data_IF_701133219474
#
_entry.id   IF_701133219474
#
_cell.length_a   1.000
_cell.length_b   1.000
_cell.length_c   1.000
_cell.angle_alpha   90.00
_cell.angle_beta   90.00
_cell.angle_gamma   90.00
#
_symmetry.space_group_name_H-M   'P 1'
#
loop_
_entity.id
_entity.type
_entity.pdbx_description
1 polymer ?
#
# COMPACT_ATOMS: atom_id res chain seq x y z
N UNK A 1 -18.70 12.30 2.31
CA UNK A 1 -18.52 13.03 1.00
C UNK A 1 -18.19 11.93 -0.03
N UNK A 2 -18.53 12.00 -1.19
CA UNK A 2 -18.47 10.94 -1.76
C UNK A 2 -16.52 11.23 -2.41
N UNK A 3 -16.16 9.94 -2.11
CA UNK A 3 -14.44 9.87 -1.84
C UNK A 3 -13.95 10.39 -3.77
N UNK A 4 -14.56 9.64 -4.23
CA UNK A 4 -13.95 9.93 -5.89
C UNK A 4 -16.26 10.20 -6.49
N UNK A 5 -15.73 10.74 -7.74
CA UNK A 5 -16.85 10.71 -8.72
C UNK A 5 -16.54 9.81 -9.57
N UNK A 6 -18.07 9.65 -9.98
CA UNK A 6 -18.01 8.54 -11.34
C UNK A 6 -17.30 8.76 -12.31
N UNK A 7 -17.56 9.74 -12.84
CA UNK A 7 -16.33 10.64 -14.22
C UNK A 7 -14.86 10.14 -13.85
N UNK A 8 -14.58 11.00 -12.79
CA UNK A 8 -13.30 10.78 -12.49
C UNK A 8 -12.50 8.93 -12.45
N UNK A 9 -13.68 8.39 -12.16
CA UNK A 9 -13.24 6.74 -12.36
C UNK A 9 -13.33 6.24 -13.65
N UNK A 10 -13.89 6.96 -14.47
CA UNK A 10 -14.17 6.97 -15.64
C UNK A 10 -13.14 7.51 -16.68
N UNK A 11 -12.37 8.43 -16.39
CA UNK A 11 -11.52 9.27 -17.21
C UNK A 11 -10.40 8.50 -16.83
N UNK A 12 -9.88 8.15 -15.82
CA UNK A 12 -8.95 7.26 -15.13
C UNK A 12 -8.78 5.89 -15.50
N UNK A 13 -10.33 5.60 -16.73
CA UNK A 13 -9.95 4.33 -16.56
C UNK A 13 -9.87 2.85 -15.71
N UNK A 14 -10.54 3.49 -14.59
CA UNK A 14 -10.88 2.14 -13.68
C UNK A 14 -11.99 1.11 -14.02
N UNK A 15 -12.77 1.21 -14.99
CA UNK A 15 -13.81 0.73 -15.24
C UNK A 15 -13.59 -0.80 -16.13
N UNK A 16 -12.16 -0.69 -16.79
CA UNK A 16 -12.08 -2.07 -18.00
C UNK A 16 -11.31 -2.61 -17.21
N UNK A 17 -11.80 -3.94 -17.68
CA UNK A 17 -11.09 -5.16 -16.43
C UNK A 17 -10.07 -5.72 -17.81
N UNK A 18 -10.14 -7.48 -17.99
CA UNK A 18 -9.32 -8.23 -18.71
C UNK A 18 -9.93 -8.71 -19.37
N UNK A 19 -9.14 -9.12 -20.65
CA UNK A 19 -10.11 -10.13 -21.77
C UNK A 19 -10.78 -11.59 -20.98
N UNK A 20 -12.12 -11.37 -21.60
CA UNK A 20 -12.92 -12.39 -21.52
C UNK A 20 -12.04 -14.20 -20.90
N UNK A 21 -11.32 -14.44 -21.81
CA UNK A 21 -10.24 -15.63 -21.55
C UNK A 21 -9.32 -15.68 -20.35
N UNK A 22 -9.46 -14.45 -19.36
CA UNK A 22 -8.58 -14.62 -18.23
C UNK A 22 -8.73 -14.32 -17.25
N UNK A 23 -10.86 -13.98 -17.25
CA UNK A 23 -11.53 -13.90 -15.81
C UNK A 23 -11.59 -15.07 -14.74
N UNK A 24 -11.68 -14.41 -13.74
CA UNK A 24 -12.40 -15.44 -12.66
C UNK A 24 -13.66 -15.11 -12.50
N UNK A 25 -14.22 -16.60 -12.77
CA UNK A 25 -15.81 -16.87 -12.30
C UNK A 25 -16.87 -15.88 -11.20
N UNK A 26 -15.63 -16.06 -10.02
CA UNK A 26 -16.33 -15.40 -9.05
C UNK A 26 -16.64 -14.04 -8.79
N UNK A 27 -15.54 -12.74 -9.76
CA UNK A 27 -15.64 -11.97 -10.39
C UNK A 27 -17.14 -11.21 -10.95
N UNK A 28 -17.52 -12.33 -11.60
CA UNK A 28 -19.18 -12.13 -12.16
C UNK A 28 -20.29 -10.91 -11.61
N UNK A 29 -20.38 -10.98 -10.01
CA UNK A 29 -21.00 -9.95 -9.67
C UNK A 29 -20.32 -8.53 -9.47
N UNK A 30 -19.10 -8.62 -10.11
CA UNK A 30 -18.62 -7.40 -10.34
C UNK A 30 -18.49 -6.44 -11.67
N UNK A 31 -18.80 -7.65 -12.48
CA UNK A 31 -18.52 -7.10 -14.07
C UNK A 31 -19.86 -7.00 -14.68
N UNK A 32 -20.11 -5.66 -15.22
CA UNK A 32 -21.40 -4.99 -15.62
C UNK A 32 -21.90 -5.60 -17.07
N UNK A 33 -20.79 -5.53 -18.14
CA UNK A 33 -20.93 -6.23 -19.27
C UNK A 33 -19.26 -6.69 -20.12
N UNK A 34 -19.56 -7.34 -21.34
CA UNK A 34 -18.47 -7.60 -22.32
C UNK A 34 -18.82 -6.81 -23.32
N UNK A 35 -17.76 -5.90 -23.80
CA UNK A 35 -17.42 -5.25 -25.68
C UNK A 35 -15.99 -5.53 -25.96
N UNK A 36 -16.08 -5.63 -27.04
CA UNK A 36 -14.71 -5.91 -27.53
C UNK A 36 -13.80 -6.98 -27.03
N UNK A 37 -14.30 -8.08 -26.35
CA UNK A 37 -13.61 -9.29 -25.49
C UNK A 37 -13.40 -8.68 -24.69
N UNK A 38 -13.57 -7.72 -24.29
CA UNK A 38 -12.70 -7.03 -22.83
C UNK A 38 -14.32 -7.02 -21.55
N UNK A 39 -14.28 -7.22 -20.66
CA UNK A 39 -14.78 -7.19 -19.51
C UNK A 39 -14.78 -5.48 -19.06
N UNK A 40 -16.26 -4.89 -18.78
CA UNK A 40 -16.24 -3.81 -18.09
C UNK A 40 -16.72 -4.22 -16.42
N UNK A 41 -16.14 -3.05 -15.99
CA UNK A 41 -16.49 -3.50 -14.74
C UNK A 41 -17.71 -2.50 -14.00
N UNK A 42 -18.54 -3.10 -13.29
CA UNK A 42 -19.61 -2.20 -12.64
C UNK A 42 -19.22 -1.14 -11.63
N UNK A 43 -18.72 0.36 -12.22
CA UNK A 43 -18.45 1.34 -11.51
C UNK A 43 -19.43 1.50 -10.32
N UNK A 44 -20.77 1.15 -10.40
CA UNK A 44 -21.59 1.72 -9.49
C UNK A 44 -21.00 0.97 -8.33
N UNK A 45 -20.91 -0.39 -8.38
CA UNK A 45 -20.15 -1.19 -6.89
C UNK A 45 -18.48 -1.03 -6.81
N UNK A 46 -18.03 -0.34 -7.86
CA UNK A 46 -16.55 0.21 -7.44
C UNK A 46 -16.36 1.32 -6.14
N UNK A 47 -17.61 2.47 -6.76
CA UNK A 47 -18.10 3.63 -5.72
C UNK A 47 -17.90 3.27 -4.28
N UNK A 48 -19.06 1.97 -4.33
CA UNK A 48 -19.80 1.57 -2.71
C UNK A 48 -18.12 1.39 -1.95
N UNK A 49 -17.75 0.32 -2.85
CA UNK A 49 -16.77 -0.92 -2.18
C UNK A 49 -15.36 0.53 -1.34
N UNK A 50 -15.21 1.17 -2.33
CA UNK A 50 -13.97 2.01 -2.33
C UNK A 50 -14.38 3.19 -1.36
N UNK A 51 -16.26 3.49 -0.93
CA UNK A 51 -16.33 4.37 0.03
C UNK A 51 -15.92 3.21 1.31
N UNK A 52 -16.40 2.16 1.77
CA UNK A 52 -16.00 1.14 2.80
C UNK A 52 -14.76 0.81 2.95
N UNK A 53 -13.56 0.63 1.67
CA UNK A 53 -12.04 0.34 1.99
C UNK A 53 -11.77 1.93 2.63
N UNK A 54 -12.11 3.04 1.92
CA UNK A 54 -11.40 4.24 2.07
C UNK A 54 -11.92 4.79 4.01
N UNK A 55 -13.43 4.29 4.31
CA UNK A 55 -13.51 4.34 5.86
C UNK A 55 -12.63 3.43 6.61
N UNK A 56 -12.36 2.24 6.21
CA UNK A 56 -11.93 1.52 7.09
C UNK A 56 -10.26 1.94 7.38
N UNK A 57 -9.54 1.94 6.22
CA UNK A 57 -8.27 2.54 5.87
C UNK A 57 -8.18 3.87 6.96
N UNK A 58 -9.20 4.95 7.06
CA UNK A 58 -9.26 6.07 7.89
C UNK A 58 -9.31 5.59 9.24
N UNK A 59 -10.27 4.28 9.41
CA UNK A 59 -10.13 4.16 10.95
C UNK A 59 -8.63 3.53 11.28
N UNK A 60 -8.25 3.01 10.38
CA UNK A 60 -6.84 2.26 10.77
C UNK A 60 -5.47 3.11 11.55
N UNK A 61 -5.90 4.23 10.37
CA UNK A 61 -5.48 5.80 10.64
C UNK A 61 -5.33 6.58 11.88
N UNK A 62 -6.94 6.69 12.52
CA UNK A 62 -7.13 6.97 13.60
C UNK A 62 -6.95 6.06 14.74
N UNK A 63 -6.60 5.28 14.87
CA UNK A 63 -5.88 4.18 15.83
C UNK A 63 -4.79 4.06 15.97
N UNK A 64 -4.13 5.06 14.68
CA UNK A 64 -2.51 4.81 14.61
C UNK A 64 -1.38 3.51 13.93
N UNK A 65 -2.51 2.64 13.51
CA UNK A 65 -2.11 1.27 12.71
C UNK A 65 -1.08 2.10 11.64
N UNK A 66 -0.02 0.83 11.21
CA UNK A 66 0.63 0.71 10.06
C UNK A 66 0.27 0.39 8.79
N UNK A 67 0.47 0.90 7.92
CA UNK A 67 -0.35 0.43 6.71
C UNK A 67 1.15 0.01 5.49
N UNK A 68 0.87 -1.09 4.72
CA UNK A 68 1.95 -1.60 4.10
C UNK A 68 1.32 -1.51 3.14
N UNK A 69 1.84 -0.74 1.83
CA UNK A 69 1.38 -0.58 0.10
C UNK A 69 2.00 -1.64 -0.69
N UNK A 70 1.79 -2.39 -1.29
CA UNK A 70 2.04 -3.31 -1.93
C UNK A 70 1.98 -3.26 -3.39
N UNK A 71 2.70 -3.34 -3.89
CA UNK A 71 2.73 -3.33 -6.11
C UNK A 71 3.90 -3.28 -6.72
N UNK A 72 4.33 -5.00 -7.36
CA UNK A 72 5.24 -5.24 -8.41
C UNK A 72 4.92 -4.63 -9.27
N UNK A 73 3.81 -4.55 -10.15
CA UNK A 73 3.74 -4.72 -11.38
C UNK A 73 3.72 -2.89 -11.47
N UNK A 74 4.81 -2.56 -12.95
CA UNK A 74 5.17 -1.47 -13.42
C UNK A 74 4.24 -0.19 -13.50
N UNK A 75 2.91 -0.48 -13.70
CA UNK A 75 1.99 0.45 -13.72
C UNK A 75 2.09 0.97 -12.01
N UNK A 76 1.99 0.51 -11.33
CA UNK A 76 1.67 0.23 -9.93
C UNK A 76 2.96 1.20 -8.69
N UNK A 77 4.20 0.63 -8.95
CA UNK A 77 5.17 0.94 -8.43
C UNK A 77 5.98 2.24 -8.45
N UNK A 78 5.25 3.73 -9.06
CA UNK A 78 6.10 5.14 -8.90
C UNK A 78 4.54 5.26 -7.62
N UNK A 79 3.12 5.18 -8.20
CA UNK A 79 2.07 5.58 -7.36
C UNK A 79 2.53 4.92 -5.99
N UNK A 80 2.56 3.72 -6.14
CA UNK A 80 3.05 2.93 -4.39
C UNK A 80 4.29 3.62 -3.16
N UNK A 81 5.09 4.02 -4.30
CA UNK A 81 5.80 4.52 -3.65
C UNK A 81 5.63 6.08 -3.06
N UNK A 82 5.23 6.86 -4.02
CA UNK A 82 5.38 8.08 -3.72
C UNK A 82 3.88 8.30 -2.95
N UNK A 83 2.53 7.61 -2.96
CA UNK A 83 1.84 7.84 -2.09
C UNK A 83 2.12 7.33 -0.61
N UNK A 84 2.63 6.37 -0.75
CA UNK A 84 3.15 5.54 0.64
C UNK A 84 4.36 6.49 1.57
N UNK A 85 4.97 7.65 0.77
CA UNK A 85 5.72 8.39 1.31
C UNK A 85 5.17 9.60 1.71
N UNK A 86 4.08 9.85 1.33
CA UNK A 86 3.50 10.74 1.59
C UNK A 86 2.73 10.62 2.54
N UNK A 87 2.25 9.48 2.79
CA UNK A 87 1.39 9.10 3.72
C UNK A 87 1.89 8.69 5.20
N UNK A 88 3.26 9.01 5.08
CA UNK A 88 4.41 8.26 6.14
C UNK A 88 4.43 6.87 6.31
N UNK A 89 3.43 6.17 5.64
CA UNK A 89 3.94 4.52 5.75
C UNK A 89 4.45 3.77 4.50
N UNK A 90 4.93 2.25 5.12
CA UNK A 90 5.80 1.45 4.39
C UNK A 90 4.93 1.33 2.90
N UNK A 91 6.11 0.47 2.36
CA UNK A 91 5.71 -0.11 0.85
C UNK A 91 6.74 -1.04 0.36
N UNK A 92 6.40 -1.79 -0.52
CA UNK A 92 7.06 -2.60 -1.48
C UNK A 92 6.39 -2.42 -2.71
N UNK A 93 7.12 -1.67 -3.71
CA UNK A 93 6.63 -1.74 -4.86
C UNK A 93 7.60 -2.17 -6.15
N UNK A 94 8.83 -3.01 -5.65
CA UNK A 94 9.95 -4.16 -6.64
C UNK A 94 9.32 -5.07 -6.78
N UNK A 95 10.06 -5.73 -5.89
CA UNK A 95 9.77 -7.48 -5.49
C UNK A 95 9.27 -7.78 -4.52
N UNK A 96 8.32 -8.40 -3.94
CA UNK A 96 8.11 -9.14 -2.72
C UNK A 96 8.86 -10.39 -2.50
N UNK A 97 9.89 -10.15 -1.13
CA UNK A 97 10.58 -11.45 -0.90
C UNK A 97 9.93 -12.81 -0.05
N UNK A 98 10.12 -13.84 -0.18
CA UNK A 98 8.62 -14.51 0.37
C UNK A 98 9.67 -14.56 2.08
N UNK A 99 8.64 -14.66 2.82
CA UNK A 99 8.71 -14.53 3.81
C UNK A 99 9.06 -12.96 4.71
N UNK A 100 8.68 -11.96 3.91
CA UNK A 100 8.68 -10.86 4.58
C UNK A 100 7.50 -10.51 5.49
N UNK A 101 6.55 -11.74 5.63
CA UNK A 101 5.73 -11.05 7.14
C UNK A 101 6.37 -12.30 8.13
N UNK A 102 5.59 -13.68 6.80
CA UNK A 102 6.38 -14.75 7.90
C UNK A 102 7.37 -14.88 8.58
N UNK A 103 8.42 -14.67 7.83
CA UNK A 103 9.88 -14.42 8.84
C UNK A 103 10.48 -13.40 9.04
N UNK A 104 9.93 -12.57 9.58
CA UNK A 104 10.13 -11.01 9.58
C UNK A 104 11.62 -10.81 10.17
N UNK A 105 11.83 -11.78 11.19
CA UNK A 105 12.97 -11.12 12.12
C UNK A 105 14.47 -11.89 10.58
N UNK A 106 14.30 -12.85 10.37
CA UNK A 106 15.33 -12.36 9.34
C UNK A 106 15.40 -11.70 8.02
N UNK A 107 13.94 -10.82 7.81
CA UNK A 107 13.88 -8.98 7.29
C UNK A 107 14.64 -8.51 7.87
N UNK A 108 14.89 -8.40 9.15
CA UNK A 108 14.64 -7.48 10.05
C UNK A 108 16.41 -7.49 9.78
N UNK A 109 17.04 -8.75 10.18
CA UNK A 109 18.29 -8.70 9.55
C UNK A 109 19.35 -8.28 8.59
N UNK A 110 18.54 -8.34 7.43
CA UNK A 110 19.14 -7.58 6.06
C UNK A 110 18.71 -6.16 6.30
N UNK A 111 17.72 -6.14 6.69
CA UNK A 111 17.74 -3.93 6.99
C UNK A 111 18.83 -3.84 8.12
N UNK A 112 19.07 -4.59 8.88
CA UNK A 112 20.32 -4.16 10.00
C UNK A 112 21.51 -4.48 8.99
N UNK A 113 21.78 -5.41 8.33
CA UNK A 113 22.97 -5.56 7.44
C UNK A 113 22.88 -4.06 6.45
N UNK A 114 22.02 -3.74 5.47
CA UNK A 114 22.04 -2.83 4.87
C UNK A 114 22.45 -1.41 5.66
N UNK A 115 21.65 -1.16 6.64
CA UNK A 115 22.25 0.58 7.77
C UNK A 115 23.42 0.03 8.60
N UNK A 116 23.93 -1.28 7.93
CA UNK A 116 25.40 -1.42 8.70
C UNK A 116 26.10 -0.94 7.73
N UNK A 117 25.86 -1.15 6.34
CA UNK A 117 27.03 -1.36 5.36
C UNK A 117 26.73 0.55 5.35
N UNK A 118 26.01 1.25 5.36
CA UNK A 118 25.71 2.79 5.17
C UNK A 118 26.34 3.11 6.20
N UNK A 119 26.46 2.96 7.81
CA UNK A 119 27.36 3.18 9.06
C UNK A 119 28.33 3.04 8.45
N UNK A 120 29.05 2.29 7.82
CA UNK A 120 30.67 1.58 7.45
C UNK A 120 31.14 2.89 6.24
N UNK A 121 30.20 3.70 5.21
CA UNK A 121 30.29 4.18 4.54
C UNK A 121 30.69 6.11 4.91
N UNK A 122 29.71 6.31 6.12
CA UNK A 122 29.49 7.41 6.49
C UNK A 122 30.34 7.97 7.59
N UNK A 123 31.15 6.20 8.37
CA UNK A 123 32.33 6.35 9.27
C UNK A 123 34.00 6.76 8.47
N UNK A 124 33.92 6.73 6.92
CA UNK A 124 34.77 6.18 5.67
C UNK A 124 35.56 5.15 6.29
N UNK A 125 35.45 4.18 6.61
CA UNK A 125 35.62 2.69 6.34
C UNK A 125 35.73 1.95 5.02
N UNK A 126 35.30 2.68 4.30
CA UNK A 126 35.19 2.61 3.16
C UNK A 126 36.64 2.38 1.96
N UNK A 127 37.66 3.51 2.67
CA UNK A 127 38.65 4.05 2.22
C UNK A 127 39.91 3.45 2.66
N UNK A 128 39.47 2.36 3.50
CA UNK A 128 40.97 1.46 4.01
C UNK A 128 40.50 -0.07 3.40
N UNK A 129 39.46 0.09 2.75
CA UNK A 129 39.11 -1.34 2.18
C UNK A 129 39.64 -1.46 0.85
N UNK A 130 39.91 -2.56 0.51
CA UNK A 130 40.09 -3.16 -1.12
C UNK A 130 39.21 -2.22 -2.10
N UNK A 131 39.29 -1.54 -3.32
CA UNK A 131 38.02 -1.11 -4.10
C UNK A 131 37.48 -2.11 -4.41
N UNK A 132 37.59 -4.02 -4.49
CA UNK A 132 37.15 -4.86 -4.86
C UNK A 132 35.93 -5.23 -3.81
N UNK A 133 36.17 -5.03 -2.85
CA UNK A 133 35.61 -5.29 -1.70
C UNK A 133 34.37 -3.85 -1.72
N UNK A 134 34.45 -3.09 -1.98
CA UNK A 134 33.98 -1.93 -1.45
C UNK A 134 33.02 -1.75 -2.77
N UNK A 135 33.12 -1.84 -3.86
CA UNK A 135 32.29 -2.44 -5.02
C UNK A 135 31.44 -3.45 -4.92
N UNK A 136 31.75 -4.65 -4.15
CA UNK A 136 30.80 -5.77 -3.27
C UNK A 136 30.01 -4.87 -2.64
N UNK A 137 30.49 -4.14 -1.53
CA UNK A 137 29.23 -3.86 -0.15
C UNK A 137 28.42 -2.75 -1.09
N UNK A 138 29.35 -1.94 -2.35
CA UNK A 138 27.59 -0.83 -3.18
C UNK A 138 26.88 -2.16 -3.87
N UNK A 139 26.75 -3.12 -4.17
CA UNK A 139 25.86 -3.78 -5.11
C UNK A 139 25.04 -4.21 -4.20
N UNK A 140 25.45 -4.86 -2.65
CA UNK A 140 24.71 -5.77 -1.59
C UNK A 140 23.92 -4.40 -1.53
N UNK A 141 23.97 -3.15 -0.81
CA UNK A 141 23.82 -1.79 -0.56
C UNK A 141 22.34 -1.52 -1.70
N UNK A 142 23.03 -1.14 -2.66
CA UNK A 142 22.27 -0.81 -4.04
C UNK A 142 21.14 -1.95 -4.15
N UNK A 143 21.43 -3.21 -3.77
CA UNK A 143 20.05 -4.70 -3.99
C UNK A 143 19.50 -4.55 -3.06
N UNK A 144 19.49 -3.94 -1.31
CA UNK A 144 19.01 -3.88 -0.21
C UNK A 144 18.00 -3.45 -0.53
N UNK A 145 18.79 -1.66 -0.63
CA UNK A 145 17.93 -0.60 -1.02
C UNK A 145 16.37 -1.12 -1.67
N UNK A 146 17.36 -1.36 -2.69
CA UNK A 146 16.22 -1.19 -4.36
C UNK A 146 15.40 -2.48 -3.64
N UNK A 147 15.21 -3.17 -2.70
CA UNK A 147 13.96 -4.32 -2.51
C UNK A 147 13.39 -4.12 -1.16
N UNK A 148 14.31 -3.56 0.48
CA UNK A 148 14.09 -3.37 1.59
C UNK A 148 13.41 -1.87 1.58
N UNK A 149 13.94 -0.83 1.11
CA UNK A 149 14.28 0.54 1.39
C UNK A 149 12.57 1.59 1.47
N UNK A 150 11.58 0.79 1.68
CA UNK A 150 9.90 0.96 1.93
C UNK A 150 9.81 0.21 3.11
N UNK A 151 10.18 -0.51 3.70
CA UNK A 151 10.26 -1.23 5.20
C UNK A 151 11.59 -1.14 6.34
N UNK A 152 12.82 -0.10 5.26
CA UNK A 152 13.70 0.07 6.17
C UNK A 152 13.52 0.26 7.80
N UNK A 153 12.55 1.16 8.17
CA UNK A 153 11.85 1.99 9.54
C UNK A 153 10.74 0.82 10.30
N UNK A 154 10.75 0.07 8.99
CA UNK A 154 8.92 -0.81 10.31
C UNK A 154 9.99 -1.91 11.01
N UNK A 155 9.14 -1.85 12.51
CA UNK A 155 9.56 -2.51 13.23
C UNK A 155 9.11 -3.18 14.13
N UNK A 156 7.39 -3.70 13.46
CA UNK A 156 6.68 -4.57 13.89
C UNK A 156 6.26 -4.59 12.77
N UNK A 157 5.09 -5.53 12.59
CA UNK A 157 4.58 -6.01 11.29
C UNK A 157 3.54 -5.17 11.33
N UNK A 158 3.01 -4.73 9.80
CA UNK A 158 2.25 -3.78 9.49
C UNK A 158 0.51 -4.21 10.32
N UNK A 159 -0.29 -3.29 10.38
CA UNK A 159 -1.62 -4.18 11.01
C UNK A 159 -3.13 -3.80 9.84
N UNK A 160 -2.30 -3.32 8.62
CA UNK A 160 -3.06 -3.81 7.04
C UNK A 160 -2.16 -3.71 5.99
N UNK A 161 -2.51 -4.37 4.99
CA UNK A 161 -2.04 -4.30 4.03
C UNK A 161 -2.88 -3.75 2.67
N UNK A 162 -2.30 -3.06 2.35
CA UNK A 162 -3.10 -2.29 0.40
C UNK A 162 -2.48 -3.52 -0.37
N UNK A 163 -2.75 -3.76 -1.46
CA UNK A 163 -2.26 -4.63 -2.97
C UNK A 163 -2.98 -4.34 -3.54
N UNK A 164 -2.15 -3.86 -4.54
CA UNK A 164 -2.26 -3.79 -6.32
C UNK A 164 -2.08 -4.88 -6.68
N UNK A 165 -3.28 -5.73 -7.27
CA UNK A 165 -3.06 -7.16 -8.34
C UNK A 165 -2.61 -8.57 -7.51
N UNK A 166 -3.89 -9.10 -6.22
CA UNK A 166 -3.25 -9.91 -5.53
C UNK A 166 -3.13 -10.84 -6.17
N UNK A 167 -3.30 -11.31 -7.96
CA UNK A 167 -2.62 -12.37 -8.54
C UNK A 167 -1.65 -12.50 -9.04
N UNK A 168 -1.16 -11.28 -9.25
CA UNK A 168 0.77 -11.31 -9.10
C UNK A 168 1.29 -11.12 -7.60
N UNK A 169 0.62 -10.44 -6.66
CA UNK A 169 1.55 -10.49 -5.37
C UNK A 169 0.67 -11.61 -4.04
N UNK A 170 0.30 -12.80 -4.79
CA UNK A 170 -0.29 -14.03 -4.35
C UNK A 170 0.23 -14.51 -3.32
N UNK A 171 2.06 -13.95 -3.32
CA UNK A 171 2.91 -14.26 -2.06
C UNK A 171 2.95 -13.77 -1.02
N UNK A 172 2.27 -12.02 -1.08
CA UNK A 172 1.93 -11.47 0.04
C UNK A 172 0.77 -11.73 0.75
N UNK A 173 -0.08 -11.46 -0.49
CA UNK A 173 -1.92 -12.07 0.25
C UNK A 173 -1.71 -13.60 1.23
N UNK A 174 -0.96 -14.03 0.55
CA UNK A 174 -1.13 -15.61 1.11
C UNK A 174 0.04 -15.21 2.56
N UNK A 175 1.13 -15.27 2.96
CA UNK A 175 1.21 -14.44 3.98
C UNK A 175 0.48 -13.77 5.04
N UNK A 176 0.02 -12.95 4.44
CA UNK A 176 -0.94 -11.60 5.53
C UNK A 176 -2.40 -12.63 5.56
N UNK A 177 -2.76 -13.49 5.11
CA UNK A 177 -3.80 -13.91 5.14
C UNK A 177 -3.28 -15.23 6.65
N UNK A 178 -2.27 -15.33 6.22
CA UNK A 178 -1.61 -16.41 7.38
C UNK A 178 -1.26 -16.38 8.88
N UNK A 179 -1.05 -14.68 8.76
CA UNK A 179 -0.68 -13.97 9.99
C UNK A 179 -2.52 -13.04 9.99
N UNK A 180 -3.15 -13.25 9.45
CA UNK A 180 -4.53 -12.77 9.87
C UNK A 180 -4.51 -11.10 9.72
N UNK A 181 -3.65 -10.33 8.68
CA UNK A 181 -3.53 -9.42 8.96
C UNK A 181 -4.46 -8.73 7.41
N UNK A 182 -5.24 -7.94 7.68
CA UNK A 182 -6.75 -7.76 6.81
C UNK A 182 -5.89 -6.71 5.62
N UNK A 183 -6.47 -7.09 4.74
CA UNK A 183 -6.32 -7.03 3.33
C UNK A 183 -6.94 -6.16 2.56
N UNK A 184 -6.56 -4.91 2.32
CA UNK A 184 -7.61 -3.80 0.96
C UNK A 184 -6.67 -3.76 -0.51
N UNK A 185 -7.98 -4.30 -1.09
CA UNK A 185 -6.88 -4.87 -2.79
C UNK A 185 -7.44 -4.00 -3.37
N UNK A 186 -7.12 -3.55 -4.75
CA UNK A 186 -7.77 -3.18 -6.37
C UNK A 186 -7.48 -4.66 -7.07
N UNK A 187 -8.87 -5.12 -7.38
CA UNK A 187 -9.30 -6.50 -7.93
C UNK A 187 -9.49 -6.03 -9.24
N UNK A 188 -8.84 -6.79 -10.32
CA UNK A 188 -9.60 -7.13 -11.77
C UNK A 188 -10.19 -8.39 -11.52
N UNK A 189 -10.96 -8.42 -12.60
CA UNK A 189 -11.76 -9.64 -13.08
C UNK A 189 -10.62 -10.92 -13.50
N UNK A 190 -9.48 -10.90 -13.54
CA UNK A 190 -8.23 -11.93 -13.41
C UNK A 190 -8.17 -12.78 -11.75
N UNK A 191 -8.93 -12.25 -11.11
CA UNK A 191 -8.62 -12.06 -9.55
C UNK A 191 -9.37 -13.07 -8.73
N UNK A 192 -8.97 -13.29 -8.06
CA UNK A 192 -10.32 -14.44 -6.85
C UNK A 192 -10.53 -12.65 -5.74
N UNK A 193 -11.87 -13.05 -5.80
CA UNK A 193 -12.20 -11.75 -4.61
C UNK A 193 -12.50 -12.30 -3.21
N UNK A 194 -12.30 -13.52 -2.92
CA UNK A 194 -12.54 -14.25 -1.75
C UNK A 194 -11.42 -13.87 -0.68
N UNK A 195 -10.26 -14.15 -1.08
CA UNK A 195 -8.56 -13.70 -0.90
C UNK A 195 -8.54 -12.42 -0.24
N UNK A 196 -9.37 -11.07 -0.31
CA UNK A 196 -9.32 -9.61 0.05
C UNK A 196 -10.48 -9.46 1.03
N UNK A 197 -9.93 -8.92 2.24
CA UNK A 197 -11.23 -8.59 2.89
C UNK A 197 -11.95 -7.21 2.72
N UNK A 198 -11.01 -6.23 2.10
CA UNK A 198 -11.72 -4.70 1.54
C UNK A 198 -11.77 -4.97 0.05
N UNK A 199 -12.61 -5.06 -0.87
CA UNK A 199 -12.63 -5.46 -2.06
C UNK A 199 -12.39 -4.28 -3.12
N UNK A 200 -11.94 -3.85 -4.11
CA UNK A 200 -11.88 -2.40 -4.86
C UNK A 200 -12.19 -3.25 -6.08
N UNK A 201 -13.44 -3.16 -7.12
CA UNK A 201 -13.05 -4.07 -8.04
C UNK A 201 -12.81 -2.63 -8.96
N UNK A 202 -11.43 -3.04 -9.71
CA UNK A 202 -10.89 -1.94 -10.61
C UNK A 202 -10.04 -2.51 -11.51
N UNK A 203 -9.28 -1.52 -12.64
CA UNK A 203 -8.12 -2.00 -13.30
C UNK A 203 -6.85 -1.91 -12.98
N UNK A 204 -6.45 -2.47 -12.62
CA UNK A 204 -4.89 -2.64 -12.08
C UNK A 204 -3.83 -1.95 -13.33
N UNK A 205 -4.00 -2.17 -14.45
CA UNK A 205 -3.28 -2.20 -15.41
C UNK A 205 -2.51 -0.58 -16.43
N UNK A 206 -4.11 0.26 -15.43
CA UNK A 206 -4.08 1.47 -16.05
C UNK A 206 -3.37 2.60 -15.31
N UNK A 207 -2.47 3.23 -15.62
CA UNK A 207 -0.91 3.78 -14.08
C UNK A 207 -2.14 4.92 -13.71
N UNK A 208 -3.02 5.48 -14.44
CA UNK A 208 -4.15 6.69 -14.10
C UNK A 208 -4.67 5.62 -12.52
N UNK A 209 -5.48 4.81 -13.18
CA UNK A 209 -6.77 4.02 -12.31
C UNK A 209 -5.71 3.56 -11.09
N UNK A 210 -4.93 3.37 -11.01
CA UNK A 210 -4.14 2.31 -9.98
C UNK A 210 -3.23 4.07 -9.12
N UNK A 211 -3.11 5.20 -10.32
CA UNK A 211 -2.52 6.24 -8.86
C UNK A 211 -3.94 6.86 -8.27
N UNK A 212 -5.04 6.96 -9.08
CA UNK A 212 -6.39 7.57 -8.37
C UNK A 212 -6.95 7.14 -7.34
N UNK A 213 -6.67 5.70 -7.32
CA UNK A 213 -6.96 4.60 -6.38
C UNK A 213 -6.00 4.82 -4.99
N UNK A 214 -4.95 4.55 -5.08
CA UNK A 214 -3.82 4.31 -4.19
C UNK A 214 -3.39 5.82 -3.52
N UNK A 215 -3.95 7.12 -4.62
CA UNK A 215 -3.66 8.00 -3.71
C UNK A 215 -5.19 8.70 -2.63
N UNK A 216 -5.80 8.04 -3.09
CA UNK A 216 -7.28 7.85 -2.15
C UNK A 216 -7.06 7.10 -0.75
N UNK A 217 -6.57 6.11 -0.86
CA UNK A 217 -6.14 5.48 0.18
C UNK A 217 -4.70 6.38 1.25
N UNK A 218 -3.88 6.87 0.44
CA UNK A 218 -3.04 7.67 1.28
C UNK A 218 -3.97 8.67 1.59
N UNK A 219 -4.59 9.54 1.13
CA UNK A 219 -5.24 10.44 1.66
C UNK A 219 -6.15 10.50 2.99
N UNK A 220 -6.88 9.27 2.84
CA UNK A 220 -7.66 8.89 3.75
C UNK A 220 -6.45 8.46 5.22
N UNK A 221 -5.46 7.73 5.00
CA UNK A 221 -4.55 8.07 6.52
C UNK A 221 -3.97 9.10 6.69
N UNK A 222 -4.04 10.41 5.92
CA UNK A 222 -3.60 11.73 6.22
C UNK A 222 -4.58 12.56 6.61
N UNK A 223 -5.58 12.27 6.19
CA UNK A 223 -7.02 13.16 6.78
C UNK A 223 -7.22 12.14 8.14
N UNK A 224 -7.34 11.29 8.52
CA UNK A 224 -7.48 10.89 10.08
C UNK A 224 -6.21 10.68 10.98
N UNK A 225 -4.86 11.70 10.41
CA UNK A 225 -3.74 12.11 11.60
C UNK A 225 -4.34 13.55 11.75
N UNK A 226 -4.55 14.52 10.42
CA UNK A 226 -5.16 15.57 10.97
C UNK A 226 -6.06 15.80 11.50
N UNK A 227 -7.17 14.86 11.92
CA UNK A 227 -8.01 15.35 12.55
C UNK A 227 -7.34 15.19 14.33
N UNK A 228 -6.40 14.07 14.38
CA UNK A 228 -5.66 14.45 15.85
C UNK A 228 -5.42 15.26 15.71
N UNK A 229 -4.29 16.16 14.90
CA UNK A 229 -4.12 17.58 15.21
C UNK A 229 -4.73 19.15 15.24
N UNK A 230 -6.63 18.52 14.63
CA UNK A 230 -7.21 19.83 14.85
C UNK A 230 -8.49 19.05 16.30
N UNK A 231 -7.47 18.54 17.09
CA UNK A 231 -8.37 18.53 18.45
C UNK A 231 -8.50 20.09 19.58
N UNK A 232 -9.41 20.60 19.27
CA UNK A 232 -9.42 21.67 20.06
C UNK A 232 -8.78 21.69 21.74
N UNK A 233 -7.80 22.24 21.82
CA UNK A 233 -6.60 22.11 22.92
C UNK A 233 -8.31 22.71 23.87
N UNK A 234 -7.80 22.03 25.11
CA UNK A 234 -8.92 22.16 25.97
C UNK A 234 -8.85 23.68 26.44
N UNK A 235 -9.81 24.73 26.17
CA UNK A 235 -9.88 25.80 27.45
C UNK A 235 -10.07 25.40 28.70
N UNK A 236 -9.05 24.58 29.38
CA UNK A 236 -9.09 24.66 30.83
C UNK A 236 -8.86 26.40 30.80
N UNK A 237 -10.07 27.18 31.27
CA UNK A 237 -9.95 28.44 31.60
C UNK A 237 -10.63 27.80 33.40
N UNK A 238 -9.02 27.23 34.07
CA UNK A 238 -8.93 27.63 35.33
C UNK A 238 -9.49 29.50 36.15
N UNK A 239 -9.88 29.80 37.10
CA UNK A 239 -9.15 30.95 37.96
C UNK A 239 -10.77 32.12 37.25
N UNK A 240 -10.94 32.67 38.05
CA UNK A 240 -11.45 33.18 39.45
C UNK A 240 -12.63 33.43 40.43
N UNK A 241 -12.99 32.29 42.17
CA UNK A 241 -13.48 33.12 42.36
C UNK A 241 -13.15 34.33 43.15
N UNK A 242 -14.58 35.36 43.06
CA UNK A 242 -14.48 36.72 43.46
C UNK A 242 -15.76 36.41 44.39
N UNK A 243 -15.01 36.70 46.13
CA UNK A 243 -16.34 37.10 47.24
C UNK A 243 -16.28 38.37 47.02
N UNK A 244 -17.64 39.17 46.95
CA UNK A 244 -17.65 40.20 48.11
C UNK A 244 -19.60 39.96 48.29
#
# INVERSE_FOLDING_TARGET
MAVVSMKQLLEAGVHFGHQTRRWNPKMKKFIFVERNGIYIIDLQKTVKMLEEAYAYMRQVGEDGGKVLFVGTKKQAQDAIKEEAERSGMYYINQRWLGGTLTNFATIQKSVARMKKIERMEEDGTFEVLPKKEVVQLNKEHERLEKFLGGIRDMKSLPDVMFVVDPRKERIAVAEAIKLNIPIVGIVDTNCDPDEIDYIIPANDDAIRAVRLLTSKMADALIESRQGEDEAPAEESSEETVTVE
#
